data_IF_535064843193
#
_entry.id   IF_535064843193
#
_cell.length_a   1.000
_cell.length_b   1.000
_cell.length_c   1.000
_cell.angle_alpha   90.00
_cell.angle_beta   90.00
_cell.angle_gamma   90.00
#
_symmetry.space_group_name_H-M   'P 1'
#
loop_
_entity.id
_entity.type
_entity.pdbx_description
1 polymer ?
#
# COMPACT_ATOMS: atom_id res chain seq x y z
N UNK A 1 -4.23 1.76 13.24
CA UNK A 1 -2.62 2.01 12.62
C UNK A 1 -2.49 3.20 12.28
N UNK A 2 -2.66 4.09 13.70
CA UNK A 2 -2.93 5.78 13.67
C UNK A 2 -1.56 6.47 12.75
N UNK A 3 -0.48 5.91 13.18
CA UNK A 3 0.80 6.43 12.52
C UNK A 3 1.19 6.14 11.12
N UNK A 4 -0.31 5.08 10.88
CA UNK A 4 -0.33 5.33 9.06
C UNK A 4 -0.87 6.49 8.89
N UNK A 5 -2.00 6.94 9.06
CA UNK A 5 -2.80 8.46 9.35
C UNK A 5 -1.67 9.19 8.53
N UNK A 6 -2.10 10.08 7.81
CA UNK A 6 -1.62 11.65 7.70
C UNK A 6 -2.69 12.37 7.39
N UNK A 7 -2.56 13.54 7.66
CA UNK A 7 -3.75 14.48 7.75
C UNK A 7 -4.56 14.58 6.43
N UNK A 8 -3.28 14.83 5.58
CA UNK A 8 -4.22 14.75 4.26
C UNK A 8 -4.59 13.60 3.52
N UNK A 9 -4.30 12.25 4.14
CA UNK A 9 -5.28 11.28 4.03
C UNK A 9 -6.84 10.94 4.45
N UNK A 10 -6.77 11.77 5.57
CA UNK A 10 -7.77 11.96 6.56
C UNK A 10 -9.01 12.82 5.74
N UNK A 11 -7.78 14.18 5.43
CA UNK A 11 -8.87 15.02 4.84
C UNK A 11 -9.35 14.82 3.82
N UNK A 12 -9.15 13.46 2.54
CA UNK A 12 -8.97 13.40 1.84
C UNK A 12 -10.69 12.22 2.04
N UNK A 13 -10.30 11.45 2.71
CA UNK A 13 -11.48 10.44 2.92
C UNK A 13 -12.73 10.99 3.17
N UNK A 14 -12.53 12.03 4.11
CA UNK A 14 -13.75 12.64 4.73
C UNK A 14 -14.45 13.78 3.47
N UNK A 15 -13.76 14.46 2.58
CA UNK A 15 -14.41 14.83 1.28
C UNK A 15 -14.85 13.80 0.26
N UNK A 16 -14.61 12.73 0.30
CA UNK A 16 -15.09 11.73 -0.54
C UNK A 16 -15.22 10.73 -0.13
N UNK A 17 -16.18 10.02 -0.63
CA UNK A 17 -16.99 9.30 -0.34
C UNK A 17 -17.15 8.05 -1.18
N UNK A 18 -16.52 7.81 -2.30
CA UNK A 18 -17.16 7.07 -3.65
C UNK A 18 -15.31 6.69 -4.26
N UNK A 19 -15.21 6.08 -5.34
CA UNK A 19 -14.18 5.36 -5.91
C UNK A 19 -13.38 6.66 -6.44
N UNK A 20 -13.72 7.94 -6.59
CA UNK A 20 -12.60 9.25 -7.48
C UNK A 20 -12.49 9.82 -5.77
N UNK A 21 -12.61 9.65 -4.75
CA UNK A 21 -12.18 9.69 -3.16
C UNK A 21 -10.96 9.13 -2.53
N UNK A 22 -10.86 8.06 -3.17
CA UNK A 22 -9.62 7.19 -3.13
C UNK A 22 -8.56 7.41 -3.08
N UNK A 23 -7.69 7.30 -2.08
CA UNK A 23 -6.44 7.62 -2.16
C UNK A 23 -4.96 6.69 -3.68
N UNK A 24 -5.87 5.65 -3.35
CA UNK A 24 -4.84 4.72 -4.11
C UNK A 24 -5.59 4.80 -5.27
N UNK A 25 -6.82 4.83 -5.57
CA UNK A 25 -7.29 5.05 -6.81
C UNK A 25 -7.31 6.30 -7.48
N UNK A 26 -6.84 7.66 -6.95
CA UNK A 26 -6.34 8.83 -7.79
C UNK A 26 -5.04 8.77 -8.18
N UNK A 27 -4.35 7.74 -7.16
CA UNK A 27 -2.61 7.82 -7.48
C UNK A 27 -2.07 7.08 -8.49
N UNK A 28 -3.01 5.56 -8.59
CA UNK A 28 -3.26 4.84 -9.95
C UNK A 28 -4.02 5.50 -11.10
N UNK A 29 -4.92 6.36 -11.29
CA UNK A 29 -4.87 7.73 -12.20
C UNK A 29 -4.31 8.84 -12.79
N UNK A 30 -3.14 8.90 -12.49
CA UNK A 30 -2.27 9.92 -12.36
C UNK A 30 -0.68 9.44 -13.31
N UNK A 31 -0.66 10.35 -13.92
CA UNK A 31 0.87 9.63 -14.81
C UNK A 31 2.26 9.80 -13.87
N UNK A 32 2.62 8.70 -14.12
CA UNK A 32 3.59 8.51 -12.97
C UNK A 32 4.72 9.81 -13.08
N UNK A 33 5.11 9.76 -11.73
CA UNK A 33 5.66 11.63 -11.40
C UNK A 33 6.38 11.00 -10.13
N UNK A 34 7.38 12.12 -9.53
CA UNK A 34 7.68 12.34 -7.96
C UNK A 34 6.09 12.50 -7.06
N UNK A 35 5.38 12.67 -7.64
CA UNK A 35 3.88 12.58 -7.00
C UNK A 35 3.27 12.07 -6.09
N UNK A 36 3.11 10.74 -7.07
CA UNK A 36 2.19 9.81 -7.44
C UNK A 36 2.43 9.07 -6.10
N UNK A 37 4.12 8.77 -6.31
CA UNK A 37 5.12 7.81 -5.08
C UNK A 37 4.59 6.22 -5.36
N UNK A 38 4.27 6.05 -6.70
CA UNK A 38 3.88 4.61 -7.34
C UNK A 38 5.74 4.20 -8.08
N UNK A 39 6.08 3.24 -7.45
CA UNK A 39 7.38 2.78 -7.81
C UNK A 39 7.55 1.85 -8.87
N UNK A 40 6.47 0.89 -9.44
CA UNK A 40 5.94 0.29 -10.54
C UNK A 40 4.73 -0.56 -10.43
N UNK A 41 4.23 -0.62 -11.68
CA UNK A 41 2.73 -1.03 -11.92
C UNK A 41 2.84 -2.16 -12.68
N UNK A 42 1.94 -3.08 -12.40
CA UNK A 42 1.82 -4.83 -12.50
C UNK A 42 1.17 -4.80 -13.70
N UNK A 43 0.43 -6.14 -13.98
CA UNK A 43 -0.95 -5.89 -14.73
C UNK A 43 -1.99 -5.60 -13.40
N UNK A 44 -1.63 -6.18 -12.56
CA UNK A 44 -2.79 -6.38 -11.66
C UNK A 44 -3.48 -5.63 -10.14
N UNK A 45 -1.82 -5.49 -9.85
CA UNK A 45 -1.17 -4.48 -8.69
C UNK A 45 -0.32 -3.50 -9.22
N UNK A 46 0.11 -2.53 -7.79
CA UNK A 46 1.28 -2.04 -8.11
C UNK A 46 1.60 -1.90 -6.92
N UNK A 47 3.03 -1.14 -6.88
CA UNK A 47 3.48 -0.93 -5.61
C UNK A 47 3.78 0.66 -5.41
N UNK A 48 3.61 1.13 -4.46
CA UNK A 48 3.93 2.84 -4.35
C UNK A 48 4.23 2.82 -2.71
N UNK A 49 5.37 3.87 -3.05
CA UNK A 49 5.87 4.41 -1.56
C UNK A 49 4.72 5.28 -0.55
N UNK A 50 4.90 4.50 1.15
CA UNK A 50 4.23 5.61 1.12
C UNK A 50 4.80 7.05 1.68
N UNK A 51 3.60 7.52 1.73
CA UNK A 51 4.36 9.16 1.74
C UNK A 51 5.19 9.98 3.35
N UNK A 52 4.49 9.18 3.86
CA UNK A 52 5.09 9.41 5.33
C UNK A 52 5.62 8.28 6.22
N UNK A 53 6.48 7.27 5.68
CA UNK A 53 7.02 6.28 6.11
C UNK A 53 7.58 6.11 7.58
N UNK A 54 7.64 5.35 8.67
CA UNK A 54 8.22 5.81 10.52
C UNK A 54 10.11 5.17 9.74
N UNK A 55 10.36 4.42 9.06
CA UNK A 55 11.13 3.75 8.41
C UNK A 55 11.33 4.18 6.92
N UNK A 56 12.81 4.47 6.35
CA UNK A 56 13.20 4.20 5.42
C UNK A 56 12.15 2.85 4.56
N UNK A 57 11.89 2.90 3.14
CA UNK A 57 11.51 1.55 2.75
C UNK A 57 10.06 1.05 2.93
N UNK A 58 9.24 1.71 3.46
CA UNK A 58 7.90 1.74 3.65
C UNK A 58 7.41 1.53 2.22
N UNK A 59 6.64 0.11 2.01
CA UNK A 59 6.42 0.12 0.69
C UNK A 59 5.04 -0.26 0.76
N UNK A 60 4.04 -0.21 0.10
CA UNK A 60 2.45 -0.71 -0.21
C UNK A 60 2.37 -1.67 -1.62
N UNK A 61 1.69 -2.77 -1.47
CA UNK A 61 0.99 -3.80 -2.65
C UNK A 61 -0.26 -3.23 -2.53
N UNK A 62 -0.91 -2.52 -3.75
CA UNK A 62 -2.71 -2.13 -4.11
C UNK A 62 -2.95 -2.87 -5.23
N UNK A 63 -4.08 -3.49 -5.22
CA UNK A 63 -4.28 -3.68 -6.69
C UNK A 63 -5.33 -2.66 -7.15
N UNK A 64 -4.87 -2.24 -7.98
CA UNK A 64 -5.79 -1.91 -8.95
C UNK A 64 -7.63 -1.58 -9.00
N UNK A 65 -7.93 -2.60 -8.17
CA UNK A 65 -9.57 -3.11 -8.46
C UNK A 65 -9.78 -2.16 -6.84
N UNK A 66 -10.55 -1.33 -7.07
CA UNK A 66 -11.26 -0.60 -5.46
C UNK A 66 -11.95 -2.03 -4.62
N UNK A 67 -11.82 -2.86 -3.95
CA UNK A 67 -12.24 -3.24 -3.21
C UNK A 67 -11.35 -3.49 -1.57
N UNK A 68 -12.51 -3.81 -1.04
CA UNK A 68 -12.45 -3.20 0.55
C UNK A 68 -11.98 -4.61 1.15
N UNK A 69 -12.28 -5.83 0.67
CA UNK A 69 -11.32 -7.15 1.32
C UNK A 69 -10.68 -8.06 0.27
N UNK A 70 -9.75 -8.57 1.05
CA UNK A 70 -8.85 -9.76 0.45
C UNK A 70 -9.65 -10.84 -0.56
N UNK A 71 -10.82 -11.27 0.10
CA UNK A 71 -11.48 -12.06 -1.00
C UNK A 71 -12.55 -11.70 -1.81
N UNK A 72 -12.71 -10.57 -2.22
CA UNK A 72 -13.55 -9.92 -3.02
C UNK A 72 -12.23 -9.96 -4.53
N UNK A 73 -10.99 -9.97 -4.42
CA UNK A 73 -10.09 -10.00 -5.91
C UNK A 73 -9.88 -11.53 -6.21
N UNK A 74 -9.76 -11.46 -7.37
CA UNK A 74 -9.59 -12.90 -7.81
C UNK A 74 -8.11 -13.30 -7.57
N UNK A 75 -8.07 -14.67 -7.71
CA UNK A 75 -6.93 -15.74 -7.29
C UNK A 75 -5.90 -14.98 -8.13
N UNK A 76 -5.63 -14.20 -9.22
CA UNK A 76 -4.95 -13.91 -9.97
C UNK A 76 -4.19 -12.53 -9.26
N UNK A 77 -4.86 -11.76 -8.85
CA UNK A 77 -4.75 -10.31 -8.92
C UNK A 77 -4.01 -10.76 -7.14
N UNK A 78 -4.49 -11.49 -5.91
CA UNK A 78 -3.88 -12.33 -4.88
C UNK A 78 -2.62 -12.29 -5.23
N UNK A 79 -2.27 -13.47 -6.41
CA UNK A 79 -1.51 -13.87 -6.85
C UNK A 79 0.15 -13.02 -7.46
N UNK A 80 -0.42 -12.56 -8.07
CA UNK A 80 0.51 -10.96 -8.53
C UNK A 80 0.48 -10.26 -6.98
N UNK A 81 -0.16 -9.97 -6.09
CA UNK A 81 -0.09 -8.94 -5.10
C UNK A 81 1.39 -9.79 -4.03
N UNK A 82 1.16 -11.25 -3.94
CA UNK A 82 2.55 -11.77 -2.80
C UNK A 82 3.49 -12.09 -4.04
N UNK A 83 3.70 -11.68 -5.18
CA UNK A 83 4.86 -12.13 -6.14
C UNK A 83 5.31 -10.58 -5.62
N UNK A 84 4.50 -8.95 -6.25
CA UNK A 84 5.20 -8.36 -5.74
C UNK A 84 5.46 -7.94 -4.37
N UNK A 85 4.98 -8.68 -3.56
CA UNK A 85 5.51 -8.06 -2.21
C UNK A 85 7.08 -8.94 -2.01
N UNK A 86 6.83 -10.31 -2.35
CA UNK A 86 8.14 -11.17 -2.30
C UNK A 86 9.19 -10.10 -2.71
N UNK A 87 9.12 -9.47 -4.09
CA UNK A 87 10.12 -8.85 -4.83
C UNK A 87 10.58 -7.85 -4.39
N UNK A 88 9.67 -7.10 -3.62
CA UNK A 88 10.04 -6.23 -2.85
C UNK A 88 10.74 -6.25 -1.76
N UNK A 89 10.46 -7.66 -0.89
CA UNK A 89 11.43 -7.66 -0.06
C UNK A 89 12.77 -8.21 -0.54
N UNK A 90 12.92 -8.55 -1.40
CA UNK A 90 14.27 -8.67 -2.36
C UNK A 90 15.19 -7.65 -2.40
N UNK A 91 14.16 -6.51 -2.87
CA UNK A 91 14.92 -5.56 -3.11
C UNK A 91 15.49 -4.85 -2.07
N UNK A 92 14.15 -4.84 -1.48
CA UNK A 92 14.78 -4.01 0.34
C UNK A 92 15.77 -4.73 1.01
N UNK A 93 16.15 -5.81 0.92
CA UNK A 93 17.14 -6.13 1.52
C UNK A 93 18.55 -5.97 1.18
N UNK A 94 18.49 -5.69 -0.18
CA UNK A 94 19.65 -5.26 -0.99
C UNK A 94 20.01 -3.93 -0.48
N UNK A 95 19.17 -3.18 -0.14
CA UNK A 95 19.16 -1.30 -0.14
C UNK A 95 19.30 -1.43 1.25
N UNK A 96 18.69 -1.65 2.18
CA UNK A 96 18.55 -1.24 3.60
C UNK A 96 19.05 -2.45 4.77
N UNK A 97 19.13 -3.73 3.85
CA UNK A 97 19.83 -5.03 5.20
C UNK A 97 18.56 -5.02 5.92
N UNK A 98 17.43 -4.83 5.66
CA UNK A 98 16.97 -5.18 7.36
C UNK A 98 17.31 -6.33 8.06
N UNK A 99 16.53 -6.22 9.22
CA UNK A 99 17.04 -7.20 10.16
C UNK A 99 15.55 -8.30 10.14
N UNK A 100 14.41 -7.56 9.62
CA UNK A 100 13.18 -8.70 9.61
C UNK A 100 12.41 -7.46 9.07
N UNK A 101 10.98 -7.73 8.46
CA UNK A 101 10.13 -7.30 7.65
C UNK A 101 8.98 -7.46 9.10
N UNK A 102 7.70 -6.76 8.58
CA UNK A 102 6.57 -7.26 9.01
C UNK A 102 5.94 -6.13 8.13
N UNK A 103 5.00 -7.53 7.30
CA UNK A 103 3.92 -7.59 6.11
C UNK A 103 2.86 -7.68 6.72
N UNK A 104 2.27 -7.49 5.91
CA UNK A 104 0.40 -7.63 6.29
C UNK A 104 -0.36 -6.42 5.79
N UNK A 105 -1.89 -6.69 6.14
CA UNK A 105 -2.66 -5.78 5.61
C UNK A 105 -3.61 -5.41 6.58
N UNK A 106 -4.46 -4.06 6.66
CA UNK A 106 -5.16 -3.94 7.70
C UNK A 106 -6.51 -3.98 7.26
N UNK A 107 -7.66 -4.72 7.30
CA UNK A 107 -8.85 -4.78 6.91
C UNK A 107 -10.08 -4.70 7.56
N UNK A 108 -10.91 -3.53 7.27
CA UNK A 108 -11.57 -2.71 8.12
C UNK A 108 -11.18 -1.96 8.88
N UNK A 109 -12.17 -1.02 9.35
CA UNK A 109 -11.83 -0.02 10.35
C UNK A 109 -11.62 -0.56 11.79
N UNK A 110 -11.96 -1.41 12.19
CA UNK A 110 -11.82 -2.18 13.20
C UNK A 110 -10.91 -2.76 13.87
N UNK A 111 -9.52 -3.13 12.39
CA UNK A 111 -8.56 -3.66 12.55
C UNK A 111 -7.32 -2.33 12.24
N UNK A 112 -7.80 -0.92 11.78
CA UNK A 112 -6.97 -0.36 11.93
C UNK A 112 -7.11 0.06 10.52
N UNK A 113 -7.70 -0.03 9.24
CA UNK A 113 -7.49 0.36 8.47
C UNK A 113 -7.77 1.80 8.17
N UNK A 114 -6.76 2.30 7.72
CA UNK A 114 -6.31 3.71 7.09
C UNK A 114 -7.20 4.22 6.25
N UNK A 115 -7.21 3.29 4.94
CA UNK A 115 -7.90 2.92 3.71
C UNK A 115 -8.44 2.06 3.33
N UNK A 116 -10.25 2.17 4.33
CA UNK A 116 -10.86 0.97 4.03
C UNK A 116 -11.49 0.45 3.09
N UNK A 117 -11.49 1.33 2.21
CA UNK A 117 -12.45 0.86 0.97
C UNK A 117 -11.52 0.43 0.27
N UNK A 118 -10.06 0.46 0.08
CA UNK A 118 -9.11 -0.11 -0.85
C UNK A 118 -8.28 -0.95 0.06
N UNK A 119 -8.18 -2.34 -0.12
CA UNK A 119 -7.30 -3.33 0.52
C UNK A 119 -5.67 -3.04 0.13
N UNK A 120 -4.74 -3.18 0.63
CA UNK A 120 -3.66 -3.03 0.20
C UNK A 120 -2.62 -3.92 1.61
N UNK A 121 -1.23 -4.38 0.73
CA UNK A 121 -0.39 -5.37 2.05
C UNK A 121 0.54 -4.03 2.11
N UNK A 122 1.11 -3.96 3.82
CA UNK A 122 2.31 -2.77 3.67
C UNK A 122 3.68 -3.80 3.91
N UNK A 123 4.54 -3.36 3.51
CA UNK A 123 5.91 -4.27 3.41
C UNK A 123 7.05 -3.03 4.33
N UNK A 124 7.24 -3.28 5.53
CA UNK A 124 8.34 -2.41 6.43
C UNK A 124 9.22 -3.55 7.04
N UNK A 125 10.45 -2.63 6.67
CA UNK A 125 11.82 -3.51 6.52
C UNK A 125 11.72 -2.63 8.46
N UNK A 126 12.65 -3.56 9.43
CA UNK A 126 12.45 -3.16 10.68
C UNK A 126 14.02 -3.68 11.17
N UNK A 127 14.73 -3.11 11.90
CA UNK A 127 16.49 -3.09 12.66
C UNK A 127 16.03 -3.29 13.91
N UNK A 128 17.02 -3.75 14.70
CA UNK A 128 16.80 -3.97 16.23
C UNK A 128 17.29 -2.38 16.77
N UNK A 129 16.56 -1.87 17.70
CA UNK A 129 16.53 -0.80 18.20
C UNK A 129 15.89 -0.05 17.60
#
# INVERSE_FOLDING_TARGET
MKQLWAPWRMTYIENHENVDGCVFCNAQAKEDSADNLIAHRGERAYVILNRYPYTGGHLMVVPFEHKAILEELDAQTRGEMMELTSRCMIILRKLYKPQGFNMGANIGEAAGAGVKEHVHIHIVPRWKG
#
